data_IF_975948098305
#
_entry.id   IF_975948098305
#
_cell.length_a   1.000
_cell.length_b   1.000
_cell.length_c   1.000
_cell.angle_alpha   90.00
_cell.angle_beta   90.00
_cell.angle_gamma   90.00
#
_symmetry.space_group_name_H-M   'P 1'
#
loop_
_entity.id
_entity.type
_entity.pdbx_description
1 polymer ?
#
# COMPACT_ATOMS: atom_id res chain seq x y z
N UNK A 1 0.33 10.42 -9.56
CA UNK A 1 1.07 8.74 -9.40
C UNK A 1 0.13 7.95 -9.93
N UNK A 2 0.04 6.70 -10.23
CA UNK A 2 -0.76 5.73 -9.76
C UNK A 2 -0.94 4.75 -8.67
N UNK A 3 -2.25 4.63 -8.57
CA UNK A 3 -2.28 3.45 -7.41
C UNK A 3 -1.68 2.19 -7.82
N UNK A 4 -1.92 1.64 -9.03
CA UNK A 4 -1.70 0.22 -9.09
C UNK A 4 -0.15 -0.16 -9.07
N UNK A 5 0.71 0.30 -9.31
CA UNK A 5 2.04 0.05 -9.62
C UNK A 5 2.55 0.51 -8.33
N UNK A 6 2.20 1.06 -7.18
CA UNK A 6 2.28 0.73 -5.71
C UNK A 6 1.96 0.36 -5.09
N UNK A 7 0.40 -0.18 -5.49
CA UNK A 7 -0.63 -1.35 -4.75
C UNK A 7 0.58 -2.88 -4.85
N UNK A 8 0.78 -2.88 -6.31
CA UNK A 8 2.11 -4.22 -6.61
C UNK A 8 3.07 -4.08 -5.77
N UNK A 9 3.80 -2.86 -5.36
CA UNK A 9 5.38 -2.90 -4.96
C UNK A 9 4.57 -3.33 -3.43
N UNK A 10 4.01 -2.79 -2.93
CA UNK A 10 3.15 -2.91 -1.70
C UNK A 10 3.16 -4.97 -1.53
N UNK A 11 2.27 -5.45 -2.53
CA UNK A 11 2.25 -7.36 -2.32
C UNK A 11 3.57 -7.69 -2.34
N UNK A 12 4.50 -7.37 -3.44
CA UNK A 12 6.30 -7.78 -2.81
C UNK A 12 6.59 -7.31 -1.80
N UNK A 13 6.72 -6.17 -0.89
CA UNK A 13 7.19 -6.15 -0.09
C UNK A 13 6.77 -7.19 1.19
N UNK A 14 4.63 -7.25 0.96
CA UNK A 14 4.45 -8.56 1.82
C UNK A 14 4.58 -9.86 1.84
N UNK A 15 5.01 -9.49 0.30
CA UNK A 15 5.61 -11.53 0.33
C UNK A 15 7.07 -11.54 0.69
N UNK A 16 8.38 -10.54 0.60
CA UNK A 16 9.18 -10.77 1.23
C UNK A 16 9.11 -10.89 2.57
N UNK A 17 8.38 -10.40 3.28
CA UNK A 17 7.92 -10.65 5.17
C UNK A 17 7.53 -12.13 5.24
N UNK A 18 6.79 -12.38 4.34
CA UNK A 18 5.55 -14.10 4.94
C UNK A 18 6.43 -14.85 5.24
N UNK A 19 7.68 -14.96 5.63
CA UNK A 19 8.28 -16.05 6.36
C UNK A 19 7.74 -16.47 7.80
N UNK A 20 7.32 -15.37 8.57
CA UNK A 20 6.53 -15.88 9.88
C UNK A 20 5.09 -14.50 9.84
N UNK A 21 4.27 -15.15 9.65
CA UNK A 21 2.99 -14.14 9.42
C UNK A 21 2.73 -13.87 10.78
N UNK A 22 3.27 -14.34 12.45
CA UNK A 22 2.70 -13.53 13.61
C UNK A 22 4.03 -12.43 13.57
N UNK A 23 4.75 -11.99 12.60
CA UNK A 23 5.82 -10.86 12.54
C UNK A 23 4.75 -9.64 12.49
N UNK A 24 5.49 -8.66 12.95
CA UNK A 24 4.57 -7.39 12.97
C UNK A 24 5.03 -6.22 11.60
N UNK A 25 6.03 -7.12 10.73
CA UNK A 25 6.17 -6.70 9.55
C UNK A 25 5.26 -6.88 8.80
N UNK A 26 5.17 -8.32 8.89
CA UNK A 26 3.91 -9.36 7.91
C UNK A 26 2.76 -8.73 8.30
N UNK A 27 2.19 -8.27 9.35
CA UNK A 27 1.03 -8.09 9.92
C UNK A 27 0.61 -6.76 9.43
N UNK A 28 1.66 -5.79 9.74
CA UNK A 28 1.45 -4.25 9.11
C UNK A 28 1.58 -4.48 7.79
N UNK A 29 2.28 -5.40 6.91
CA UNK A 29 2.21 -5.38 5.22
C UNK A 29 0.86 -6.23 5.06
N UNK A 30 0.20 -7.06 4.85
CA UNK A 30 -0.68 -8.08 5.28
C UNK A 30 -2.22 -7.16 5.01
N UNK A 31 -2.33 -6.21 6.29
CA UNK A 31 -3.55 -5.39 6.83
C UNK A 31 -3.38 -3.99 5.96
N UNK A 32 -2.36 -3.47 5.66
CA UNK A 32 -2.12 -2.34 4.37
C UNK A 32 -2.69 -2.59 3.16
N UNK A 33 -2.18 -3.71 2.84
CA UNK A 33 -2.32 -4.29 1.25
C UNK A 33 -4.19 -4.30 1.56
N UNK A 34 -4.61 -5.30 2.23
CA UNK A 34 -6.11 -5.82 2.55
C UNK A 34 -7.02 -4.41 2.30
N UNK A 35 -6.28 -3.37 3.54
CA UNK A 35 -7.39 -2.11 3.78
C UNK A 35 -6.73 -0.91 2.03
N UNK A 36 -5.75 -1.00 1.87
CA UNK A 36 -5.61 -0.22 0.37
C UNK A 36 -6.25 -0.90 -0.86
N UNK A 37 -6.50 -2.37 -1.02
CA UNK A 37 -7.11 -3.04 -2.18
C UNK A 37 -8.57 -2.67 -2.43
N UNK A 38 -9.21 -2.58 -1.31
CA UNK A 38 -10.53 -2.03 -1.11
C UNK A 38 -11.27 -0.70 -1.53
N UNK A 39 -9.97 0.10 -1.12
CA UNK A 39 -10.14 1.25 -1.19
C UNK A 39 -9.56 1.96 -2.22
N UNK A 40 -9.26 1.29 -3.45
CA UNK A 40 -8.45 1.87 -4.50
C UNK A 40 -8.76 3.23 -5.18
N UNK A 41 -9.96 3.83 -5.15
CA UNK A 41 -10.26 4.91 -5.82
C UNK A 41 -10.04 5.80 -4.93
N UNK A 42 -10.11 6.12 -3.50
CA UNK A 42 -9.92 6.90 -2.26
C UNK A 42 -8.34 7.08 -2.44
N UNK A 43 -7.44 5.97 -2.42
CA UNK A 43 -6.09 6.00 -2.85
C UNK A 43 -5.29 6.83 -3.72
N UNK A 44 -6.57 6.47 -5.04
CA UNK A 44 -5.94 7.53 -6.18
C UNK A 44 -6.04 8.83 -5.83
N UNK A 45 -7.21 8.96 -5.07
CA UNK A 45 -7.67 10.73 -4.96
C UNK A 45 -6.56 10.65 -4.62
N UNK A 46 -6.24 10.07 -2.94
CA UNK A 46 -4.93 10.95 -1.72
C UNK A 46 -3.96 10.89 -2.85
N UNK A 47 -3.10 9.82 -3.97
CA UNK A 47 -2.14 9.91 -4.56
C UNK A 47 -1.86 11.53 -5.88
N UNK A 48 -3.45 11.80 -6.19
CA UNK A 48 -3.71 13.35 -7.09
C UNK A 48 -2.98 14.45 -6.16
N UNK A 49 -3.93 14.46 -4.81
CA UNK A 49 -3.85 15.39 -3.85
C UNK A 49 -2.28 15.40 -3.23
N UNK A 50 -1.66 14.72 -3.08
CA UNK A 50 -0.07 14.35 -2.69
C UNK A 50 0.65 15.28 -4.36
N UNK A 51 0.40 14.71 -5.70
CA UNK A 51 1.45 15.18 -6.59
C UNK A 51 0.93 16.65 -7.03
N UNK A 52 -0.40 17.55 -6.48
CA UNK A 52 -0.27 18.42 -6.66
C UNK A 52 -0.04 19.51 -5.44
N UNK A 53 0.27 18.74 -4.03
CA UNK A 53 0.82 19.68 -3.18
C UNK A 53 2.06 18.91 -3.09
N UNK A 54 3.05 19.00 -3.29
CA UNK A 54 4.38 18.02 -2.60
C UNK A 54 5.06 18.33 -1.29
N UNK A 55 4.67 19.45 -1.06
CA UNK A 55 4.80 20.12 0.54
C UNK A 55 4.35 19.53 1.99
N UNK A 56 3.43 18.70 1.45
CA UNK A 56 3.35 17.83 2.63
C UNK A 56 4.12 16.27 3.25
#
# INVERSE_FOLDING_TARGET
MKAEPLLAKLNELRHDAEGDREDIEYLALHHAFCFISYHMGEFQKYLNEVAEDPKR
#
